data_IF_064756103350
#
_entry.id   IF_064756103350
#
_cell.length_a   1.000
_cell.length_b   1.000
_cell.length_c   1.000
_cell.angle_alpha   90.00
_cell.angle_beta   90.00
_cell.angle_gamma   90.00
#
_symmetry.space_group_name_H-M   'P 1'
#
loop_
_entity.id
_entity.type
_entity.pdbx_description
1 polymer ?
#
# COMPACT_ATOMS: atom_id res chain seq x y z
N UNK A 1 6.15 20.59 15.12
CA UNK A 1 7.18 19.43 16.16
C UNK A 1 6.86 18.22 15.83
N UNK A 2 5.61 17.81 16.15
CA UNK A 2 5.19 15.94 15.97
C UNK A 2 5.38 15.82 14.46
N UNK A 3 4.66 16.58 13.85
CA UNK A 3 4.93 16.38 12.20
C UNK A 3 6.66 16.08 11.96
N UNK A 4 7.67 16.79 12.20
CA UNK A 4 8.87 16.50 11.61
C UNK A 4 9.66 15.03 12.26
N UNK A 5 8.94 15.33 13.59
CA UNK A 5 9.54 13.75 14.63
C UNK A 5 8.75 12.50 14.11
N UNK A 6 7.66 12.65 13.17
CA UNK A 6 6.78 11.41 12.62
C UNK A 6 7.34 11.86 11.14
N UNK A 7 7.72 12.15 10.60
CA UNK A 7 9.08 11.60 9.64
C UNK A 7 9.77 11.62 9.33
N UNK A 8 10.38 12.09 10.29
CA UNK A 8 11.53 11.36 10.32
C UNK A 8 12.07 9.98 11.04
N UNK A 9 10.48 9.24 11.65
CA UNK A 9 10.62 8.73 12.21
C UNK A 9 10.98 8.51 13.84
N UNK A 10 11.08 9.61 14.00
CA UNK A 10 11.81 9.85 15.68
C UNK A 10 10.91 9.68 16.87
N UNK A 11 10.70 8.93 18.09
CA UNK A 11 10.04 8.85 18.72
C UNK A 11 10.85 9.27 19.93
N UNK A 12 10.25 10.90 20.64
CA UNK A 12 10.59 11.22 21.76
C UNK A 12 9.91 11.56 23.28
N UNK A 13 9.85 10.49 23.97
CA UNK A 13 8.65 10.39 24.99
C UNK A 13 8.17 11.89 25.75
N UNK A 14 9.04 12.49 26.33
CA UNK A 14 9.34 13.89 26.86
C UNK A 14 8.38 15.01 25.89
N UNK A 15 8.90 15.07 24.55
CA UNK A 15 8.28 15.83 23.82
C UNK A 15 6.70 15.53 23.23
N UNK A 16 6.31 14.25 23.41
CA UNK A 16 5.10 13.95 22.69
C UNK A 16 4.13 14.12 24.17
N UNK A 17 4.74 14.12 25.18
CA UNK A 17 3.77 14.06 26.56
C UNK A 17 3.38 15.24 26.73
N UNK A 18 4.66 15.83 26.65
CA UNK A 18 4.59 17.66 26.21
C UNK A 18 3.64 18.16 25.59
N UNK A 19 3.31 17.89 23.89
CA UNK A 19 2.66 17.83 22.73
C UNK A 19 1.28 17.86 23.26
N UNK A 20 1.09 16.35 23.71
CA UNK A 20 -0.44 16.16 24.30
C UNK A 20 -0.91 16.69 25.59
N UNK A 21 -0.16 17.26 26.47
CA UNK A 21 -0.67 18.28 27.68
C UNK A 21 -1.06 19.07 27.13
N UNK A 22 -0.64 20.06 26.38
CA UNK A 22 -0.53 20.90 25.21
C UNK A 22 -1.97 21.45 24.43
N UNK A 23 -2.23 20.44 23.86
CA UNK A 23 -3.36 19.96 22.94
C UNK A 23 -4.66 19.81 23.83
N UNK A 24 -4.72 19.67 25.32
CA UNK A 24 -5.46 19.10 25.94
C UNK A 24 -6.09 20.51 26.56
N UNK A 25 -5.17 21.77 26.50
CA UNK A 25 -5.55 23.37 27.23
C UNK A 25 -6.31 24.17 25.70
N UNK A 26 -5.87 23.68 24.21
CA UNK A 26 -6.34 24.52 23.47
C UNK A 26 -7.75 23.93 22.48
N UNK A 27 -8.16 24.84 22.36
CA UNK A 27 -9.25 24.26 20.61
C UNK A 27 -8.43 24.16 19.34
N UNK A 28 -8.34 23.24 18.90
CA UNK A 28 -7.46 23.03 17.46
C UNK A 28 -8.62 22.94 16.29
N UNK A 29 -8.41 22.81 15.46
CA UNK A 29 -9.29 22.81 14.21
C UNK A 29 -9.30 21.15 13.74
N UNK A 30 -9.79 20.79 12.84
CA UNK A 30 -9.86 19.52 12.53
C UNK A 30 -8.52 19.54 12.05
N UNK A 31 -7.77 20.12 10.87
CA UNK A 31 -6.77 20.03 10.46
C UNK A 31 -5.72 19.75 11.24
N UNK A 32 -5.17 20.27 11.89
CA UNK A 32 -4.38 20.35 13.33
C UNK A 32 -4.71 19.22 14.00
N UNK A 33 -6.09 18.44 14.43
CA UNK A 33 -6.34 17.40 15.15
C UNK A 33 -6.22 16.21 13.72
N UNK A 34 -6.24 16.14 13.01
CA UNK A 34 -6.14 15.19 12.30
C UNK A 34 -4.22 14.84 11.66
N UNK A 35 -3.65 15.80 11.98
CA UNK A 35 -2.25 15.68 11.61
C UNK A 35 -1.46 15.40 12.68
N UNK A 36 -2.20 15.98 14.02
CA UNK A 36 -1.41 15.03 15.55
C UNK A 36 -2.07 14.00 15.64
N UNK A 37 -2.81 13.41 15.24
CA UNK A 37 -3.43 11.93 15.18
C UNK A 37 -2.60 11.26 14.58
N UNK A 38 -2.14 11.55 13.13
CA UNK A 38 -1.11 11.19 11.98
C UNK A 38 0.16 10.54 12.72
N UNK A 39 0.60 11.90 13.41
CA UNK A 39 2.00 11.71 14.26
C UNK A 39 2.34 10.87 15.18
N UNK A 40 1.34 10.78 16.25
CA UNK A 40 1.45 10.02 17.32
C UNK A 40 0.81 8.41 16.85
N UNK A 41 0.22 8.11 15.69
CA UNK A 41 -0.15 7.11 15.10
C UNK A 41 1.07 6.34 14.50
N UNK A 42 2.16 7.40 13.69
CA UNK A 42 3.12 7.19 13.02
C UNK A 42 4.09 6.84 13.74
N UNK A 43 4.56 7.10 15.49
CA UNK A 43 5.06 7.18 15.91
C UNK A 43 4.68 6.06 17.03
N UNK A 44 3.61 5.20 16.66
CA UNK A 44 3.14 3.89 17.74
C UNK A 44 3.08 4.55 18.75
N UNK A 45 2.29 5.87 19.71
CA UNK A 45 2.09 6.07 20.39
C UNK A 45 0.56 6.24 21.08
N UNK A 46 -0.02 5.53 21.39
CA UNK A 46 -1.21 5.88 21.88
C UNK A 46 -1.06 6.33 23.37
N UNK A 47 -1.23 7.88 22.82
CA UNK A 47 -1.77 8.99 24.02
C UNK A 47 -3.09 9.13 24.05
N UNK A 48 -3.40 8.02 25.86
CA UNK A 48 -5.07 8.30 25.76
C UNK A 48 -5.61 9.94 25.99
N UNK A 49 -4.79 10.72 26.43
CA UNK A 49 -5.31 12.32 26.70
C UNK A 49 -5.69 12.54 24.94
N UNK A 50 -4.42 12.70 24.36
CA UNK A 50 -4.71 13.30 22.84
C UNK A 50 -6.12 12.56 22.59
N UNK A 51 -6.19 11.56 22.62
CA UNK A 51 -7.27 10.60 21.38
C UNK A 51 -8.64 10.90 22.21
N UNK A 52 -8.82 11.29 23.61
CA UNK A 52 -9.76 11.18 23.95
C UNK A 52 -10.49 13.24 23.48
N UNK A 53 -9.31 13.97 23.53
CA UNK A 53 -9.91 15.37 22.99
C UNK A 53 -10.46 15.19 21.49
N UNK A 54 -9.34 14.16 20.59
CA UNK A 54 -10.31 13.85 19.17
C UNK A 54 -11.16 13.26 18.87
N UNK A 55 -11.73 12.04 20.15
CA UNK A 55 -12.72 12.20 20.37
C UNK A 55 -14.36 12.95 20.42
N UNK A 56 -14.08 13.60 21.25
CA UNK A 56 -14.61 14.57 22.01
C UNK A 56 -14.83 15.37 20.59
N UNK A 57 -13.50 16.07 19.61
CA UNK A 57 -13.99 16.65 18.93
C UNK A 57 -14.53 15.56 17.20
N UNK A 58 -15.56 14.79 17.64
CA UNK A 58 -16.67 14.20 16.84
C UNK A 58 -17.56 15.21 16.67
N UNK A 59 -17.89 15.96 17.85
CA UNK A 59 -18.70 16.94 17.35
C UNK A 59 -18.94 17.64 16.24
N UNK A 60 -17.47 17.86 16.01
CA UNK A 60 -17.06 19.12 15.28
C UNK A 60 -17.33 18.47 13.49
N UNK A 61 -17.21 16.84 13.48
CA UNK A 61 -16.91 16.18 12.16
C UNK A 61 -17.93 17.26 10.99
N UNK A 62 -18.83 17.15 11.04
CA UNK A 62 -19.77 18.39 9.52
C UNK A 62 -18.85 19.32 8.88
N UNK A 63 -17.89 20.06 10.29
CA UNK A 63 -17.19 21.24 9.49
C UNK A 63 -15.62 20.71 9.01
N UNK A 64 -15.53 19.22 9.31
CA UNK A 64 -14.27 18.55 8.91
C UNK A 64 -14.40 17.99 7.51
N UNK A 65 -13.05 18.42 6.43
CA UNK A 65 -13.05 18.04 4.80
C UNK A 65 -12.50 16.79 4.91
N UNK A 66 -13.02 16.11 3.93
CA UNK A 66 -13.16 14.45 3.54
C UNK A 66 -11.70 14.25 3.94
N UNK A 67 -10.76 14.81 3.29
CA UNK A 67 -9.16 14.52 3.61
C UNK A 67 -8.67 14.48 5.23
N UNK A 68 -9.34 15.28 5.72
CA UNK A 68 -8.40 15.86 7.15
C UNK A 68 -10.09 14.05 8.04
N UNK A 69 -10.84 14.08 7.74
CA UNK A 69 -11.74 13.16 8.49
C UNK A 69 -10.61 11.69 8.18
N UNK A 70 -10.58 11.47 6.53
CA UNK A 70 -10.15 9.97 6.30
C UNK A 70 -8.70 9.91 6.95
N UNK A 71 -8.03 10.90 7.18
CA UNK A 71 -6.68 10.67 7.91
C UNK A 71 -6.78 10.76 9.27
N UNK A 72 -7.59 11.17 10.15
CA UNK A 72 -7.80 11.26 11.20
C UNK A 72 -8.35 9.52 11.49
N UNK A 73 -9.22 9.27 11.00
CA UNK A 73 -9.91 8.21 11.18
C UNK A 73 -9.08 6.65 10.67
N UNK A 74 -8.35 6.83 10.09
CA UNK A 74 -6.76 5.60 9.92
C UNK A 74 -6.59 6.08 10.77
N UNK A 75 -5.53 6.91 11.71
CA UNK A 75 -4.85 7.24 12.71
C UNK A 75 -5.39 6.60 13.83
N UNK A 76 -6.74 6.86 14.27
CA UNK A 76 -7.57 6.37 15.16
C UNK A 76 -7.59 4.64 15.08
N UNK A 77 -7.66 4.17 14.33
CA UNK A 77 -7.48 2.32 13.88
C UNK A 77 -6.25 2.34 13.98
N UNK A 78 -5.40 3.02 13.32
CA UNK A 78 -3.60 2.33 13.41
C UNK A 78 -3.26 2.12 15.42
N UNK A 79 -3.83 3.32 15.91
CA UNK A 79 -3.38 3.78 17.06
C UNK A 79 -4.29 2.31 17.69
N UNK A 80 -5.49 2.00 17.58
CA UNK A 80 -6.34 1.37 18.55
C UNK A 80 -7.09 1.55 19.39
N UNK A 81 -7.66 2.58 19.05
CA UNK A 81 -8.73 3.93 19.56
C UNK A 81 -9.73 4.15 18.83
N UNK A 82 -10.48 3.51 18.73
CA UNK A 82 -11.46 3.05 17.47
C UNK A 82 -12.82 3.25 17.95
N UNK A 83 -13.89 4.36 19.11
CA UNK A 83 -14.58 3.97 20.04
C UNK A 83 -15.60 4.14 19.02
N UNK A 84 -16.30 2.88 18.92
CA UNK A 84 -17.80 2.97 18.27
C UNK A 84 -18.85 3.91 17.81
N UNK A 85 -18.40 4.97 18.86
CA UNK A 85 -19.27 6.14 18.71
C UNK A 85 -19.02 6.83 18.00
N UNK A 86 -17.23 6.80 18.11
CA UNK A 86 -16.55 8.38 15.94
C UNK A 86 -16.68 7.43 15.06
N UNK A 87 -16.81 5.82 15.14
CA UNK A 87 -16.71 5.22 13.83
C UNK A 87 -18.45 5.46 13.15
N UNK A 88 -19.58 5.84 14.07
CA UNK A 88 -21.04 5.70 13.17
C UNK A 88 -20.57 7.39 12.73
N UNK A 89 -20.16 8.40 13.78
CA UNK A 89 -19.84 9.60 13.69
C UNK A 89 -19.52 9.88 11.80
N UNK A 90 -17.92 9.07 12.04
CA UNK A 90 -16.94 9.18 10.89
C UNK A 90 -18.04 8.41 9.44
N UNK A 91 -18.71 7.35 9.85
CA UNK A 91 -19.40 6.67 8.84
C UNK A 91 -20.78 7.78 8.09
N UNK A 92 -21.55 8.15 9.13
CA UNK A 92 -22.30 9.58 8.45
C UNK A 92 -22.02 10.40 7.85
N UNK A 93 -20.59 11.17 8.47
CA UNK A 93 -20.23 12.02 7.91
C UNK A 93 -19.31 12.04 6.37
N UNK A 94 -18.74 10.53 6.20
CA UNK A 94 -18.08 9.91 4.77
C UNK A 94 -19.46 10.43 4.07
N UNK A 95 -21.16 9.77 4.34
CA UNK A 95 -22.16 9.74 3.53
C UNK A 95 -22.11 11.09 2.53
N UNK A 96 -22.46 11.86 3.60
CA UNK A 96 -22.35 13.63 2.97
C UNK A 96 -21.04 14.37 2.56
N UNK A 97 -20.15 13.80 3.08
CA UNK A 97 -18.55 13.84 1.88
C UNK A 97 -18.90 12.98 0.40
N UNK A 98 -19.85 12.31 0.07
CA UNK A 98 -19.55 11.25 -1.20
C UNK A 98 -20.56 12.80 -2.30
N UNK A 99 -21.71 12.82 -1.27
CA UNK A 99 -22.72 13.48 -1.85
C UNK A 99 -21.94 14.91 -1.96
N UNK A 100 -21.52 15.69 -1.45
CA UNK A 100 -20.46 16.77 -1.69
C UNK A 100 -19.61 16.30 -2.92
N UNK A 101 -19.24 15.12 -3.24
CA UNK A 101 -17.86 14.76 -4.37
C UNK A 101 -16.57 14.51 -3.85
N UNK A 102 -16.67 13.69 -2.98
CA UNK A 102 -15.53 13.37 -2.25
C UNK A 102 -14.04 12.84 -2.86
N UNK A 103 -13.21 13.84 -2.82
CA UNK A 103 -12.26 12.74 -4.04
C UNK A 103 -11.67 11.03 -3.38
N UNK A 104 -10.70 10.64 -4.59
CA UNK A 104 -10.86 9.22 -4.38
C UNK A 104 -9.67 8.84 -3.41
N UNK A 105 -8.75 9.67 -3.16
CA UNK A 105 -7.46 9.54 -1.97
C UNK A 105 -8.55 9.27 -0.36
N UNK A 106 -9.37 9.73 0.08
CA UNK A 106 -10.17 10.07 1.06
C UNK A 106 -10.84 8.80 1.13
N UNK A 107 -11.37 8.79 0.20
CA UNK A 107 -12.72 7.56 -0.21
C UNK A 107 -11.73 6.02 -0.05
N UNK A 108 -10.77 5.97 -0.59
CA UNK A 108 -10.13 4.35 -0.21
C UNK A 108 -9.29 4.67 1.08
N UNK A 109 -9.43 5.73 2.17
CA UNK A 109 -8.80 5.46 3.01
C UNK A 109 -10.27 5.15 3.85
N UNK A 110 -10.91 5.62 3.92
CA UNK A 110 -12.41 5.07 4.38
C UNK A 110 -12.88 3.70 4.22
N UNK A 111 -12.62 3.18 3.41
CA UNK A 111 -13.38 1.90 2.99
C UNK A 111 -12.30 0.75 3.72
N UNK A 112 -10.89 0.88 3.74
CA UNK A 112 -10.23 0.30 4.46
C UNK A 112 -10.54 0.05 6.13
N UNK A 113 -11.36 0.86 6.86
CA UNK A 113 -11.40 1.04 8.05
C UNK A 113 -12.79 0.16 8.20
N UNK A 114 -13.75 -0.23 7.48
CA UNK A 114 -14.71 -1.42 7.90
C UNK A 114 -15.74 -0.78 8.79
N UNK A 115 -16.34 0.77 8.47
CA UNK A 115 -17.12 1.49 9.28
C UNK A 115 -18.10 1.04 9.54
N UNK A 116 -19.42 0.89 10.18
CA UNK A 116 -20.68 0.86 11.04
C UNK A 116 -21.68 1.28 9.71
N UNK A 117 -21.65 0.97 8.78
CA UNK A 117 -23.20 1.19 8.06
C UNK A 117 -24.43 0.68 8.22
N UNK A 118 -25.68 1.56 8.06
CA UNK A 118 -26.95 0.61 8.18
C UNK A 118 -27.13 -0.12 7.31
N UNK A 119 -26.72 0.54 6.01
CA UNK A 119 -27.85 0.02 5.00
C UNK A 119 -26.51 -0.72 3.69
N UNK A 120 -25.72 -1.08 4.38
CA UNK A 120 -24.31 -2.18 3.25
C UNK A 120 -23.65 -1.11 3.03
N UNK A 121 -22.23 -1.82 2.25
CA UNK A 121 -21.12 -1.14 2.03
C UNK A 121 -21.03 0.02 1.15
N UNK A 122 -21.98 1.05 0.82
CA UNK A 122 -22.15 1.71 -0.30
C UNK A 122 -20.21 2.63 -0.07
N UNK A 123 -19.72 2.93 0.88
CA UNK A 123 -18.16 3.27 0.49
C UNK A 123 -17.65 2.35 -0.09
N UNK A 124 -17.56 1.17 -0.33
CA UNK A 124 -17.11 -0.04 -1.02
C UNK A 124 -17.27 0.25 -2.65
N UNK A 125 -18.84 0.43 -2.55
CA UNK A 125 -19.49 0.29 -4.15
C UNK A 125 -19.09 1.27 -4.80
N UNK A 126 -18.94 2.64 -4.06
CA UNK A 126 -19.26 3.78 -4.74
C UNK A 126 -17.14 3.99 -5.18
N UNK A 127 -15.98 3.34 -4.30
CA UNK A 127 -14.70 3.10 -4.76
C UNK A 127 -14.89 1.75 -5.72
N UNK A 128 -15.21 1.11 -5.87
CA UNK A 128 -15.31 -0.17 -6.74
C UNK A 128 -15.76 0.64 -8.35
N UNK A 129 -17.33 1.35 -8.49
CA UNK A 129 -17.57 2.51 -9.35
C UNK A 129 -16.32 3.35 -9.81
N UNK A 130 -15.68 3.82 -8.74
CA UNK A 130 -14.51 4.84 -9.22
C UNK A 130 -13.24 3.60 -9.92
N UNK A 131 -12.95 2.57 -9.76
CA UNK A 131 -12.22 2.07 -10.09
C UNK A 131 -12.72 1.36 -11.40
N UNK A 132 -13.52 1.05 -11.68
CA UNK A 132 -14.35 0.81 -13.11
C UNK A 132 -14.19 2.36 -13.84
N UNK A 133 -14.16 2.94 -14.02
CA UNK A 133 -14.64 3.86 -14.66
C UNK A 133 -12.95 4.44 -14.84
N UNK A 134 -11.90 4.60 -13.86
CA UNK A 134 -10.67 4.34 -14.20
C UNK A 134 -10.10 3.31 -14.74
N UNK A 135 -10.34 2.51 -14.83
CA UNK A 135 -9.99 0.93 -15.57
C UNK A 135 -10.54 0.79 -16.53
N UNK A 136 -11.41 1.50 -17.37
CA UNK A 136 -11.85 1.32 -18.45
C UNK A 136 -11.39 2.32 -19.33
N UNK A 137 -10.48 3.68 -19.06
CA UNK A 137 -9.56 4.43 -19.39
C UNK A 137 -8.56 4.19 -19.52
N UNK A 138 -7.82 3.12 -18.03
CA UNK A 138 -6.36 2.98 -18.46
C UNK A 138 -6.21 1.57 -19.11
N UNK A 139 -7.17 1.01 -19.24
CA UNK A 139 -6.66 -0.21 -20.01
C UNK A 139 -6.21 -0.15 -21.81
N UNK A 140 -7.13 1.19 -21.67
CA UNK A 140 -6.77 1.54 -23.43
C UNK A 140 -5.31 2.41 -23.72
N UNK A 141 -4.53 2.48 -22.28
CA UNK A 141 -2.99 3.01 -22.36
C UNK A 141 -1.90 2.16 -22.60
N UNK A 142 -0.73 2.63 -23.53
CA UNK A 142 0.30 1.62 -23.32
C UNK A 142 0.72 1.14 -22.07
N UNK A 143 0.68 -0.02 -21.06
CA UNK A 143 1.65 0.05 -20.28
C UNK A 143 3.25 0.37 -19.92
N UNK A 144 3.30 0.27 -21.26
CA UNK A 144 5.26 1.18 -21.10
C UNK A 144 5.25 2.71 -21.21
N UNK A 145 4.64 3.62 -21.81
CA UNK A 145 4.07 4.91 -21.79
C UNK A 145 4.73 5.56 -20.72
N UNK A 146 5.46 6.38 -20.74
CA UNK A 146 6.01 7.39 -20.26
C UNK A 146 5.02 8.29 -19.14
N UNK A 147 4.04 8.57 -19.91
CA UNK A 147 2.75 9.22 -19.90
C UNK A 147 2.30 9.27 -18.74
N UNK A 148 2.21 9.72 -17.42
CA UNK A 148 1.18 9.97 -16.42
C UNK A 148 -0.02 10.60 -16.38
N UNK A 149 -0.24 11.01 -17.42
CA UNK A 149 -1.71 12.10 -17.40
C UNK A 149 -3.29 11.23 -16.99
N UNK A 150 -3.01 10.13 -17.07
CA UNK A 150 -4.68 9.78 -17.03
C UNK A 150 -4.36 9.67 -15.06
N UNK A 151 -3.11 8.99 -14.00
CA UNK A 151 -2.73 9.34 -13.31
C UNK A 151 -3.14 11.43 -12.54
N UNK A 152 -2.61 12.40 -13.13
CA UNK A 152 -2.92 13.58 -13.04
C UNK A 152 -3.86 13.93 -12.56
N UNK A 153 -5.04 12.67 -13.88
CA UNK A 153 -6.12 13.78 -13.98
C UNK A 153 -7.23 12.91 -12.46
N UNK A 154 -6.95 12.00 -12.42
CA UNK A 154 -7.42 11.18 -11.44
C UNK A 154 -6.63 11.59 -10.15
N UNK A 155 -6.03 11.99 -10.10
CA UNK A 155 -5.07 12.57 -8.55
C UNK A 155 -5.51 11.38 -7.92
N UNK A 156 -4.78 10.15 -7.70
CA UNK A 156 -4.42 9.14 -7.32
C UNK A 156 -3.48 8.02 -6.98
N UNK A 157 -2.93 7.89 -6.35
CA UNK A 157 -1.77 6.83 -5.84
C UNK A 157 -2.08 5.50 -5.76
N UNK A 158 -2.99 4.81 -5.51
CA UNK A 158 -3.73 3.91 -4.85
C UNK A 158 -5.06 3.70 -4.97
N UNK A 159 -5.93 2.89 -5.03
CA UNK A 159 -6.87 2.12 -4.51
C UNK A 159 -7.34 1.78 -3.24
N UNK A 160 -6.33 1.56 -2.06
CA UNK A 160 -6.55 1.15 -1.39
C UNK A 160 -6.02 -0.79 -1.28
N UNK A 161 -6.61 -1.82 0.00
CA UNK A 161 -6.46 -3.20 -0.44
C UNK A 161 -7.20 -3.56 -1.21
N UNK A 162 -8.90 -2.89 -0.95
CA UNK A 162 -9.68 -3.71 -1.67
C UNK A 162 -10.28 -3.15 -3.03
N UNK A 163 -10.16 -1.80 -3.43
CA UNK A 163 -9.68 -1.50 -4.82
C UNK A 163 -9.07 -1.63 -5.68
N UNK A 164 -7.53 -2.08 -4.92
CA UNK A 164 -6.52 -2.89 -5.63
C UNK A 164 -6.55 -4.11 -5.97
N UNK A 165 -7.43 -4.58 -5.60
CA UNK A 165 -7.77 -6.20 -5.58
C UNK A 165 -8.76 -6.53 -6.40
N UNK A 166 -9.59 -5.44 -6.41
CA UNK A 166 -10.57 -5.14 -7.77
C UNK A 166 -10.20 -5.44 -8.69
N UNK A 167 -9.47 -3.72 -8.84
CA UNK A 167 -8.62 -3.68 -9.90
C UNK A 167 -7.55 -4.30 -10.96
N UNK A 168 -6.92 -5.28 -9.76
CA UNK A 168 -6.11 -6.48 -10.36
C UNK A 168 -6.93 -7.85 -11.30
N UNK A 169 -8.39 -8.16 -10.40
CA UNK A 169 -9.02 -9.37 -11.14
C UNK A 169 -9.70 -8.48 -12.63
N UNK A 170 -10.04 -7.41 -12.52
CA UNK A 170 -10.08 -6.61 -13.83
C UNK A 170 -9.17 -6.94 -15.11
N UNK A 171 -7.68 -6.45 -14.17
CA UNK A 171 -6.67 -7.25 -15.41
C UNK A 171 -6.64 -8.56 -15.58
N UNK A 172 -7.29 -9.79 -15.33
CA UNK A 172 -7.21 -11.01 -15.02
C UNK A 172 -6.15 -11.29 -13.83
N UNK A 173 -5.81 -10.81 -12.97
CA UNK A 173 -4.27 -11.03 -12.03
C UNK A 173 -5.79 -11.50 -10.76
N UNK A 174 -5.45 -12.95 -10.32
CA UNK A 174 -6.29 -13.80 -9.58
C UNK A 174 -5.25 -13.82 -8.48
N UNK A 175 -5.96 -13.98 -6.68
CA UNK A 175 -5.36 -14.35 -5.52
C UNK A 175 -4.54 -15.59 -5.62
N UNK A 176 -3.61 -16.00 -4.81
CA UNK A 176 -3.02 -17.08 -5.11
C UNK A 176 -3.65 -18.05 -3.65
N UNK A 177 -3.25 -19.40 -3.80
CA UNK A 177 -3.98 -20.19 -2.60
C UNK A 177 -3.74 -19.80 -1.45
N UNK A 178 -4.10 -20.33 -0.20
CA UNK A 178 -4.57 -20.37 0.90
C UNK A 178 -2.74 -20.82 1.73
N UNK A 179 -2.22 -21.77 1.35
CA UNK A 179 -1.34 -21.95 2.18
C UNK A 179 -0.02 -20.82 1.29
N UNK A 180 -0.30 -20.21 0.52
CA UNK A 180 1.14 -19.25 -0.48
C UNK A 180 0.83 -18.20 0.98
N UNK A 181 -0.11 -17.60 1.30
CA UNK A 181 -0.68 -16.64 2.40
C UNK A 181 0.27 -16.53 3.80
N UNK A 182 0.20 -17.91 4.20
CA UNK A 182 0.73 -18.57 5.66
C UNK A 182 2.16 -18.60 5.61
N UNK A 183 2.87 -18.75 3.86
CA UNK A 183 3.67 -18.94 3.85
C UNK A 183 4.53 -17.80 3.73
N UNK A 184 3.97 -16.77 2.93
CA UNK A 184 4.17 -15.26 2.38
C UNK A 184 4.67 -14.53 3.68
N UNK A 185 3.51 -14.97 4.56
CA UNK A 185 4.00 -13.78 6.38
C UNK A 185 4.63 -14.39 7.12
N UNK A 186 4.91 -15.72 7.22
CA UNK A 186 5.96 -16.09 7.97
C UNK A 186 7.46 -16.10 7.52
N UNK A 187 7.74 -16.14 5.87
CA UNK A 187 8.67 -15.40 5.52
C UNK A 187 9.27 -14.00 5.95
N UNK A 188 8.55 -13.29 5.39
CA UNK A 188 8.47 -11.70 5.82
C UNK A 188 8.52 -11.89 7.30
N UNK A 189 7.72 -12.38 8.04
CA UNK A 189 8.35 -12.45 9.84
C UNK A 189 9.47 -12.71 10.06
N UNK A 190 9.97 -13.53 9.64
CA UNK A 190 11.41 -14.46 9.38
C UNK A 190 12.56 -13.07 8.88
N UNK A 191 12.31 -12.48 8.10
CA UNK A 191 13.23 -11.84 7.75
C UNK A 191 13.07 -10.15 8.48
N UNK A 192 12.33 -10.18 9.30
CA UNK A 192 11.82 -9.19 9.93
C UNK A 192 12.44 -9.19 11.74
N UNK A 193 12.29 -9.93 11.74
CA UNK A 193 12.90 -10.96 13.09
C UNK A 193 14.79 -10.94 13.19
N UNK A 194 15.20 -11.08 12.05
CA UNK A 194 17.08 -12.00 11.82
C UNK A 194 17.68 -10.33 11.92
N UNK A 195 16.91 -9.22 11.98
CA UNK A 195 17.57 -8.37 11.83
C UNK A 195 18.29 -7.56 13.41
N UNK A 196 18.72 -7.83 14.10
CA UNK A 196 19.27 -7.10 15.16
C UNK A 196 19.29 -5.99 15.73
N UNK A 197 20.02 -5.45 14.87
CA UNK A 197 19.71 -3.65 14.41
C UNK A 197 17.97 -2.62 14.49
N UNK A 198 17.38 -3.97 14.31
CA UNK A 198 15.97 -3.33 14.34
C UNK A 198 15.23 -3.11 15.48
N UNK A 199 15.81 -3.77 16.73
CA UNK A 199 15.55 -3.59 18.37
C UNK A 199 16.24 -2.20 18.85
N UNK A 200 17.45 -2.23 18.58
CA UNK A 200 17.83 -0.93 18.51
C UNK A 200 17.70 0.98 17.94
N UNK A 201 16.76 0.72 17.06
CA UNK A 201 16.61 1.86 16.54
C UNK A 201 15.85 2.94 17.29
N UNK A 202 16.61 3.88 17.07
CA UNK A 202 15.67 5.01 17.11
C UNK A 202 14.48 5.61 16.46
N UNK A 203 14.07 5.41 15.16
CA UNK A 203 13.32 4.97 13.97
C UNK A 203 12.16 4.80 13.96
N UNK A 204 11.27 4.55 13.80
CA UNK A 204 9.45 4.07 14.13
C UNK A 204 9.39 4.01 12.48
N UNK A 205 9.86 3.60 11.75
CA UNK A 205 9.21 3.34 10.41
C UNK A 205 8.68 1.60 10.28
N UNK A 206 7.30 1.38 9.64
CA UNK A 206 6.87 0.46 9.17
C UNK A 206 7.17 0.60 7.59
N UNK A 207 7.97 -0.99 7.84
CA UNK A 207 8.49 -0.80 5.96
C UNK A 207 7.26 -1.81 5.61
N UNK A 208 7.02 -1.87 3.76
CA UNK A 208 6.63 -2.96 2.84
C UNK A 208 7.33 -3.58 2.71
N UNK A 209 7.19 -5.19 2.94
CA UNK A 209 7.68 -5.87 2.64
C UNK A 209 6.90 -6.81 1.30
N UNK A 210 7.37 -7.13 0.45
CA UNK A 210 6.69 -8.35 -0.83
C UNK A 210 7.72 -9.31 -0.91
N UNK A 211 6.97 -10.34 -0.20
CA UNK A 211 7.03 -11.87 -1.03
C UNK A 211 6.60 -12.10 -2.64
N UNK A 212 7.51 -12.47 -2.72
CA UNK A 212 7.60 -13.62 -4.31
C UNK A 212 7.70 -15.28 -4.08
N UNK A 213 7.08 -15.68 -4.79
CA UNK A 213 7.48 -17.24 -5.28
C UNK A 213 7.21 -17.54 -6.77
N UNK A 214 8.33 -18.40 -7.02
CA UNK A 214 7.61 -18.43 -8.76
C UNK A 214 8.13 -19.73 -9.00
N UNK A 215 7.35 -20.58 -10.38
CA UNK A 215 7.42 -21.75 -10.59
C UNK A 215 7.48 -22.05 -12.03
N UNK A 216 8.41 -22.17 -12.83
CA UNK A 216 8.14 -21.84 -14.12
C UNK A 216 8.87 -22.67 -14.86
N UNK A 217 8.40 -23.41 -16.33
CA UNK A 217 8.83 -24.12 -16.93
C UNK A 217 7.99 -25.99 -16.92
N UNK A 218 8.45 -26.61 -17.55
CA UNK A 218 8.38 -27.94 -17.80
C UNK A 218 8.55 -28.70 -15.94
N UNK A 219 7.91 -29.73 -16.06
CA UNK A 219 7.85 -30.65 -15.17
C UNK A 219 8.74 -31.70 -15.59
N UNK A 220 10.27 -32.64 -15.05
CA UNK A 220 9.91 -32.82 -13.76
C UNK A 220 10.82 -31.54 -13.13
N UNK A 221 11.53 -30.48 -13.61
CA UNK A 221 12.64 -29.29 -13.30
C UNK A 221 12.15 -28.39 -13.50
N UNK A 222 10.97 -28.21 -12.94
CA UNK A 222 10.71 -26.50 -13.36
C UNK A 222 11.74 -25.20 -12.32
N UNK A 223 11.84 -24.28 -12.93
CA UNK A 223 13.04 -22.70 -12.35
C UNK A 223 11.69 -22.75 -11.16
N UNK A 224 12.56 -22.89 -10.03
CA UNK A 224 11.78 -22.48 -9.00
C UNK A 224 12.32 -21.31 -7.90
N UNK A 225 11.74 -20.55 -7.03
CA UNK A 225 12.35 -20.28 -6.86
C UNK A 225 11.48 -19.05 -5.11
N UNK A 226 12.03 -18.39 -4.36
CA UNK A 226 11.23 -17.32 -3.56
C UNK A 226 12.04 -16.57 -2.78
N UNK A 227 11.78 -15.23 -2.44
CA UNK A 227 12.52 -14.11 -1.99
C UNK A 227 11.35 -13.33 -1.65
N UNK A 228 12.61 -12.50 -0.92
CA UNK A 228 11.55 -11.12 0.54
C UNK A 228 12.25 -9.79 -0.69
N UNK A 229 11.66 -8.98 -0.75
CA UNK A 229 11.68 -7.67 -0.67
C UNK A 229 11.52 -6.81 0.15
N UNK A 230 12.21 -5.16 0.52
CA UNK A 230 11.19 -4.24 1.38
C UNK A 230 11.58 -3.28 0.99
N UNK A 231 10.65 -2.02 1.10
CA UNK A 231 11.08 -0.70 0.66
C UNK A 231 11.93 0.24 0.90
N UNK A 232 13.31 -0.09 0.95
CA UNK A 232 14.53 0.33 1.17
C UNK A 232 15.57 0.49 -0.02
N UNK A 233 15.87 1.94 0.20
CA UNK A 233 17.30 2.14 -1.25
C UNK A 233 18.22 0.93 -0.15
N UNK A 234 18.76 0.07 -0.99
CA UNK A 234 20.26 -0.73 -0.70
C UNK A 234 21.27 -0.29 -1.11
N UNK A 235 21.91 0.60 -1.52
CA UNK A 235 23.11 1.57 -1.89
C UNK A 235 23.81 1.14 -3.19
N UNK A 236 23.17 -0.36 -3.67
CA UNK A 236 24.16 -0.57 -4.90
C UNK A 236 22.21 -1.50 -5.46
N UNK A 237 22.41 -0.59 -7.03
CA UNK A 237 21.04 -1.16 -7.55
C UNK A 237 19.55 -0.08 -7.39
N UNK A 238 20.15 0.88 -7.23
CA UNK A 238 19.16 1.91 -7.30
C UNK A 238 19.39 2.52 -8.50
N UNK A 239 18.18 2.33 -9.74
CA UNK A 239 18.74 2.48 -11.24
C UNK A 239 18.18 3.82 -11.24
N UNK A 240 18.78 4.58 -10.84
CA UNK A 240 18.88 6.18 -11.42
C UNK A 240 19.40 5.26 -13.21
N UNK A 241 19.00 5.26 -13.87
CA UNK A 241 20.03 4.51 -14.92
C UNK A 241 20.08 3.37 -15.99
N UNK A 242 19.51 2.08 -15.26
CA UNK A 242 19.69 1.36 -15.98
C UNK A 242 18.29 0.43 -17.05
N UNK A 243 18.52 -0.35 -17.62
CA UNK A 243 17.31 -0.91 -19.06
C UNK A 243 16.59 -1.70 -18.60
N UNK A 244 15.80 -1.36 -16.83
CA UNK A 244 15.15 -2.60 -17.11
C UNK A 244 13.48 -2.96 -17.62
N UNK A 245 13.59 -3.89 -17.85
CA UNK A 245 12.09 -4.38 -18.79
C UNK A 245 10.54 -3.75 -18.09
N UNK A 246 10.88 -3.20 -17.03
CA UNK A 246 9.74 -2.83 -16.11
C UNK A 246 9.86 -1.13 -16.22
N UNK A 247 9.11 -0.07 -16.03
CA UNK A 247 8.93 1.03 -15.73
C UNK A 247 8.22 1.39 -14.66
N UNK A 248 8.36 2.45 -13.93
CA UNK A 248 7.56 3.07 -12.70
C UNK A 248 7.27 4.34 -12.99
N UNK A 249 5.72 4.89 -12.37
CA UNK A 249 5.64 6.06 -12.55
C UNK A 249 5.32 6.79 -11.94
N UNK A 250 5.79 8.21 -11.76
CA UNK A 250 5.97 9.84 -10.44
C UNK A 250 4.54 9.78 -10.56
N UNK A 251 4.13 9.42 -9.35
CA UNK A 251 2.65 9.34 -8.71
C UNK A 251 2.32 10.95 -8.62
N UNK A 252 1.11 11.43 -8.37
CA UNK A 252 0.94 13.09 -8.02
C UNK A 252 0.74 13.39 -7.29
N UNK A 253 0.40 12.63 -5.99
CA UNK A 253 0.25 12.84 -4.72
C UNK A 253 1.38 12.64 -3.95
N UNK A 254 2.12 11.85 -4.26
CA UNK A 254 3.66 11.91 -3.64
C UNK A 254 4.96 11.78 -4.61
N UNK A 255 4.73 12.77 -5.63
CA UNK A 255 5.85 12.67 -7.08
C UNK A 255 7.43 13.13 -6.23
N UNK A 256 7.72 13.38 -4.61
CA UNK A 256 9.00 12.57 -4.68
C UNK A 256 9.45 11.45 -4.22
N UNK A 257 8.58 10.66 -4.34
CA UNK A 257 9.04 9.02 -4.12
C UNK A 257 9.04 8.43 -4.91
N UNK A 258 10.57 7.67 -5.20
CA UNK A 258 11.30 7.15 -6.07
C UNK A 258 10.35 5.48 -5.63
N UNK A 259 9.26 5.27 -7.11
CA UNK A 259 8.51 4.15 -7.32
C UNK A 259 9.25 3.09 -7.50
N UNK A 260 10.76 3.01 -8.12
CA UNK A 260 11.27 2.05 -7.83
C UNK A 260 11.88 1.18 -7.24
N UNK A 261 11.68 1.94 -5.97
CA UNK A 261 12.14 1.25 -4.54
C UNK A 261 11.37 0.81 -3.99
N UNK A 262 9.83 0.80 -4.30
CA UNK A 262 8.42 -0.37 -4.16
C UNK A 262 9.20 -1.74 -3.91
N UNK A 263 8.74 -1.98 -2.53
CA UNK A 263 8.88 -3.58 -2.57
C UNK A 263 8.54 -4.34 -4.03
N UNK A 264 7.28 -4.46 -4.62
CA UNK A 264 6.61 -5.16 -5.38
C UNK A 264 7.49 -4.21 -6.61
N UNK A 265 7.91 -3.42 -6.90
CA UNK A 265 8.51 -3.00 -8.25
C UNK A 265 9.89 -4.35 -8.07
N UNK A 266 10.51 -3.67 -6.88
CA UNK A 266 11.81 -4.65 -6.94
C UNK A 266 12.01 -5.69 -7.00
N UNK A 267 10.77 -6.82 -6.52
CA UNK A 267 10.46 -7.83 -6.81
C UNK A 267 10.44 -8.50 -8.08
N UNK A 268 9.39 -7.53 -8.29
CA UNK A 268 9.25 -7.93 -10.17
C UNK A 268 10.23 -7.83 -10.84
N UNK A 269 11.15 -6.83 -10.75
CA UNK A 269 12.19 -6.09 -11.01
C UNK A 269 13.07 -6.98 -11.23
N UNK A 270 13.29 -7.65 -9.98
CA UNK A 270 14.58 -8.76 -9.65
C UNK A 270 13.92 -10.26 -10.77
N UNK A 271 12.54 -10.78 -10.77
CA UNK A 271 12.41 -11.69 -11.41
C UNK A 271 12.55 -11.66 -13.17
N UNK A 272 12.12 -10.02 -13.07
CA UNK A 272 12.59 -10.09 -15.01
C UNK A 272 13.58 -10.05 -15.33
N UNK A 273 15.05 -9.95 -14.46
CA UNK A 273 16.10 -9.60 -14.32
C UNK A 273 16.77 -10.84 -14.31
N UNK A 274 16.73 -11.98 -13.13
CA UNK A 274 16.26 -13.46 -13.79
C UNK A 274 16.29 -14.38 -14.71
N UNK A 275 14.83 -14.06 -15.24
CA UNK A 275 14.51 -14.84 -16.55
C UNK A 275 15.05 -13.69 -18.16
N UNK A 276 15.67 -12.88 -17.57
CA UNK A 276 16.90 -12.34 -18.66
C UNK A 276 18.23 -12.65 -18.92
N UNK A 277 18.56 -13.20 -17.66
CA UNK A 277 19.56 -13.38 -17.55
C UNK A 277 19.58 -15.64 -17.99
N UNK A 278 18.90 -16.06 -17.65
CA UNK A 278 18.08 -17.95 -18.02
C UNK A 278 18.03 -17.49 -19.27
N UNK A 279 17.77 -16.47 -20.07
CA UNK A 279 17.75 -16.30 -21.64
C UNK A 279 18.78 -15.95 -22.60
N UNK A 280 19.66 -15.62 -21.78
CA UNK A 280 20.82 -15.29 -22.33
C UNK A 280 22.13 -16.15 -22.34
N UNK A 281 21.47 -17.11 -21.65
CA UNK A 281 22.91 -18.60 -21.16
C UNK A 281 22.82 -19.38 -22.59
N UNK A 282 24.05 -19.27 -23.13
CA UNK A 282 23.96 -20.28 -24.61
C UNK A 282 23.90 -21.48 -24.55
N UNK A 283 23.99 -22.35 -23.40
CA UNK A 283 24.22 -23.89 -23.34
C UNK A 283 23.40 -24.23 -22.53
N UNK A 284 22.09 -23.81 -22.05
CA UNK A 284 21.36 -24.43 -21.34
C UNK A 284 19.64 -24.54 -22.28
N UNK A 285 20.04 -25.67 -23.03
CA UNK A 285 18.21 -26.14 -23.31
C UNK A 285 17.63 -26.27 -22.51
N UNK A 286 17.58 -25.96 -20.96
CA UNK A 286 16.66 -26.34 -19.92
C UNK A 286 16.13 -24.68 -20.07
N UNK A 287 16.77 -23.88 -19.91
CA UNK A 287 16.44 -22.99 -19.18
C UNK A 287 15.64 -21.93 -20.44
N UNK A 288 16.03 -22.80 -21.87
CA UNK A 288 15.26 -21.82 -23.27
C UNK A 288 13.98 -22.79 -23.30
N UNK A 289 13.59 -24.00 -22.87
CA UNK A 289 12.62 -24.66 -22.93
C UNK A 289 11.64 -24.27 -21.79
N UNK A 290 12.29 -23.79 -20.39
CA UNK A 290 11.65 -23.56 -19.21
C UNK A 290 11.43 -22.35 -19.43
N UNK A 291 11.80 -21.51 -19.70
CA UNK A 291 11.05 -20.38 -20.87
C UNK A 291 10.03 -19.88 -21.82
N UNK A 292 9.91 -20.92 -22.28
CA UNK A 292 8.96 -21.09 -23.40
C UNK A 292 7.61 -22.06 -22.38
N UNK A 293 8.09 -22.83 -21.60
CA UNK A 293 6.79 -23.07 -20.53
C UNK A 293 6.00 -22.40 -20.15
N UNK A 294 4.69 -22.47 -19.60
CA UNK A 294 3.96 -21.76 -18.53
C UNK A 294 4.34 -22.10 -17.15
N UNK A 295 4.01 -21.15 -16.44
CA UNK A 295 4.21 -20.97 -14.89
C UNK A 295 3.29 -19.81 -14.42
N UNK A 296 3.65 -20.45 -12.50
CA UNK A 296 3.13 -19.42 -12.07
C UNK A 296 3.80 -18.46 -10.96
N UNK A 297 3.56 -16.86 -11.11
CA UNK A 297 4.08 -16.43 -9.80
C UNK A 297 3.16 -15.84 -8.65
N UNK A 298 3.45 -16.07 -7.82
CA UNK A 298 2.64 -15.44 -6.97
C UNK A 298 3.29 -14.41 -6.27
N UNK A 299 2.36 -13.36 -5.65
CA UNK A 299 2.61 -12.14 -4.99
C UNK A 299 2.33 -12.03 -3.89
N UNK A 300 3.10 -11.27 -2.31
CA UNK A 300 2.34 -10.72 -1.61
C UNK A 300 3.24 -9.71 -1.16
N UNK A 301 1.82 -8.89 -0.53
CA UNK A 301 2.28 -7.36 -0.03
C UNK A 301 1.98 -7.14 1.54
N UNK A 302 2.68 -6.39 1.90
CA UNK A 302 1.96 -6.30 3.75
C UNK A 302 1.09 -5.08 3.74
N UNK A 303 1.31 -4.02 2.51
CA UNK A 303 0.00 -2.93 1.92
C UNK A 303 -0.63 -2.86 0.50
N UNK A 304 -1.41 -2.19 0.50
CA UNK A 304 -1.90 -1.25 -1.08
C UNK A 304 -1.01 -1.47 -2.03
N UNK A 305 -1.00 -1.70 -3.03
CA UNK A 305 0.21 -1.41 -4.37
C UNK A 305 -0.24 -0.33 -4.73
N UNK A 306 0.66 0.96 -5.00
CA UNK A 306 0.82 1.97 -5.57
C UNK A 306 0.61 1.88 -6.57
N UNK A 307 -0.52 2.19 -8.00
CA UNK A 307 -0.33 2.86 -9.27
C UNK A 307 0.74 2.18 -10.27
N UNK A 308 1.77 2.77 -9.86
CA UNK A 308 3.39 2.46 -10.53
C UNK A 308 3.87 1.23 -10.44
N UNK A 309 3.06 0.18 -9.37
CA UNK A 309 3.34 -1.16 -8.68
C UNK A 309 2.26 -2.08 -10.14
N UNK A 310 1.26 -1.48 -9.66
CA UNK A 310 0.10 -1.89 -10.73
C UNK A 310 0.32 -2.33 -11.87
N UNK A 311 1.04 -0.99 -12.54
CA UNK A 311 1.52 -0.70 -13.81
C UNK A 311 2.73 -1.60 -14.32
N UNK A 312 3.41 -2.11 -12.78
CA UNK A 312 4.37 -3.08 -13.31
C UNK A 312 4.47 -4.35 -13.44
N UNK A 313 2.98 -4.96 -12.19
CA UNK A 313 2.39 -6.13 -12.86
C UNK A 313 1.39 -6.29 -13.87
N UNK A 314 1.19 -4.95 -15.02
CA UNK A 314 0.44 -5.23 -16.28
C UNK A 314 1.70 -5.46 -17.51
N UNK A 315 2.74 -4.79 -16.91
CA UNK A 315 3.85 -4.77 -17.93
C UNK A 315 4.62 -6.03 -17.83
N UNK A 316 5.03 -6.50 -16.65
CA UNK A 316 4.96 -8.12 -16.56
C UNK A 316 4.26 -9.15 -17.11
N UNK A 317 3.01 -8.97 -17.22
CA UNK A 317 2.09 -9.82 -17.35
C UNK A 317 2.25 -9.71 -19.38
N UNK A 318 2.59 -8.68 -19.99
CA UNK A 318 2.51 -8.19 -21.34
C UNK A 318 3.71 -8.70 -22.21
N UNK A 319 4.99 -8.77 -20.90
CA UNK A 319 6.63 -9.20 -21.32
C UNK A 319 6.59 -10.68 -21.61
N UNK A 320 5.75 -11.46 -20.16
CA UNK A 320 5.68 -12.92 -19.75
C UNK A 320 4.32 -13.18 -20.27
N UNK A 321 3.65 -13.17 -21.08
CA UNK A 321 2.24 -13.72 -21.34
C UNK A 321 2.37 -15.19 -21.06
N UNK A 322 2.81 -16.21 -21.02
CA UNK A 322 2.59 -17.71 -20.57
C UNK A 322 2.81 -17.60 -18.95
N UNK A 323 3.17 -16.74 -18.50
CA UNK A 323 2.75 -16.59 -16.40
C UNK A 323 2.12 -16.01 -16.25
N UNK A 324 1.28 -16.90 -15.38
CA UNK A 324 -0.04 -16.70 -14.28
C UNK A 324 0.40 -15.77 -13.30
N UNK A 325 0.61 -14.35 -13.21
CA UNK A 325 1.10 -14.07 -12.10
C UNK A 325 -0.30 -13.63 -11.40
N UNK A 326 -0.36 -14.00 -10.01
CA UNK A 326 -1.28 -14.30 -8.54
C UNK A 326 -0.63 -13.29 -7.49
N UNK A 327 -1.92 -12.56 -7.14
CA UNK A 327 -1.37 -11.08 -6.28
C UNK A 327 -2.50 -11.33 -4.79
N UNK A 328 -1.49 -10.84 -3.63
CA UNK A 328 -2.31 -10.87 -2.53
C UNK A 328 -1.83 -9.94 -1.89
N UNK A 329 -2.67 -9.41 -0.79
CA UNK A 329 -2.08 -8.54 0.17
C UNK A 329 -2.10 -8.94 1.96
N UNK A 330 -1.49 -8.45 2.73
CA UNK A 330 -1.49 -8.69 3.98
C UNK A 330 -2.79 -7.87 4.84
N UNK A 331 -2.70 -8.25 5.79
CA UNK A 331 -4.35 -7.22 6.76
C UNK A 331 -3.93 -5.76 6.70
N UNK A 332 -5.70 -5.26 6.60
CA UNK A 332 -4.91 -4.01 6.87
C UNK A 332 -4.96 -3.87 8.97
N UNK A 333 -3.66 -2.39 8.42
CA UNK A 333 -2.75 -2.67 10.02
C UNK A 333 -4.00 -1.60 10.44
N UNK A 334 -4.15 -2.30 11.91
CA UNK A 334 -5.12 -1.26 12.73
C UNK A 334 -6.56 -1.57 12.37
N UNK A 335 -7.22 -2.56 11.77
CA UNK A 335 -8.52 -3.23 11.76
C UNK A 335 -8.96 -4.71 12.73
N UNK A 336 -7.66 -5.24 13.14
CA UNK A 336 -7.67 -6.26 14.27
C UNK A 336 -8.60 -5.90 15.30
N UNK A 337 -9.25 -6.51 15.74
CA UNK A 337 -10.41 -5.90 17.14
C UNK A 337 -9.58 -6.04 18.01
#
# INVERSE_FOLDING_TARGET
MAWAHAKMSVSQEPLLDAISAEVCRRTLGPRELANLAWCFATLRRCHAPLFAVLAAAAATLPSWKALDLANAARAFAAARAWPPVLQRAVAQRSVACLELNMESQPLVNLVGLDLPAPDGNYLLETLLRRVDAFHNEWIKEDPFSPCNGILLRWHIDNFGIHGTTYLLSKLGIQKPEKGFLETAEASTAAVQQGEDWRQERFFVKDRVSCYLEYRIGPEPAPLKGSFVKENRFHGEGTRAGCAGLLRSWVLPISGVVDRSLCAEFQALSELCDRLDAAQKEPQATLAQEVLKGSGTVCLWTSSASCLSCVRAMRQFRRIFPQLRLKVSFGPIKGTDA
#
